data_IF_854598410124
#
_entry.id   IF_854598410124
#
_cell.length_a   1.000
_cell.length_b   1.000
_cell.length_c   1.000
_cell.angle_alpha   90.00
_cell.angle_beta   90.00
_cell.angle_gamma   90.00
#
_symmetry.space_group_name_H-M   'P 1'
#
loop_
_entity.id
_entity.type
_entity.pdbx_description
1 polymer ?
#
# COMPACT_ATOMS: atom_id res chain seq x y z
N UNK A 1 12.73 -1.43 -8.34
CA UNK A 1 12.41 0.15 -8.15
C UNK A 1 12.82 1.21 -8.48
N UNK A 2 14.27 1.52 -8.00
CA UNK A 2 15.11 2.92 -8.77
C UNK A 2 14.54 2.99 -10.09
N UNK A 3 15.34 1.97 -11.03
CA UNK A 3 15.07 1.82 -11.98
C UNK A 3 14.05 2.30 -12.90
N UNK A 4 13.10 1.64 -12.57
CA UNK A 4 11.79 2.56 -12.85
C UNK A 4 11.75 3.83 -12.48
N UNK A 5 11.83 4.33 -11.65
CA UNK A 5 11.42 5.63 -11.02
C UNK A 5 12.60 6.71 -11.89
N UNK A 6 14.05 6.16 -11.89
CA UNK A 6 15.00 6.99 -13.23
C UNK A 6 14.49 6.98 -14.57
N UNK A 7 13.67 6.13 -15.03
CA UNK A 7 12.88 5.98 -16.00
C UNK A 7 11.29 6.58 -16.03
N UNK A 8 11.48 7.65 -15.14
CA UNK A 8 10.06 8.45 -15.02
C UNK A 8 8.54 7.77 -14.58
N UNK A 9 8.99 6.83 -13.93
CA UNK A 9 7.55 6.47 -13.13
C UNK A 9 7.40 7.08 -11.56
N UNK A 10 6.00 7.53 -11.35
CA UNK A 10 5.53 8.54 -10.74
C UNK A 10 5.14 7.70 -9.30
N UNK A 11 5.20 6.20 -9.04
CA UNK A 11 4.38 5.34 -8.65
C UNK A 11 4.25 3.99 -8.73
N UNK A 12 4.45 3.26 -7.88
CA UNK A 12 4.63 1.59 -8.14
C UNK A 12 4.17 0.91 -7.62
N UNK A 13 3.49 -0.60 -8.52
CA UNK A 13 2.56 -1.23 -7.86
C UNK A 13 3.72 -2.65 -7.55
N UNK A 14 3.55 -3.68 -6.54
CA UNK A 14 4.53 -4.83 -6.53
C UNK A 14 3.78 -5.87 -6.42
N UNK A 15 4.01 -7.01 -6.52
CA UNK A 15 3.03 -8.05 -6.29
C UNK A 15 3.62 -8.69 -5.50
N UNK A 16 3.20 -8.74 -3.91
CA UNK A 16 4.05 -9.75 -3.40
C UNK A 16 3.10 -11.14 -2.96
N UNK A 17 3.61 -12.43 -2.40
CA UNK A 17 2.76 -13.64 -2.29
C UNK A 17 1.96 -13.14 -0.88
N UNK A 18 0.78 -14.05 -0.80
CA UNK A 18 -0.25 -14.02 0.48
C UNK A 18 -0.54 -12.61 0.71
N UNK A 19 -0.41 -11.95 1.91
CA UNK A 19 -0.88 -10.66 2.32
C UNK A 19 -0.35 -9.83 1.19
N UNK A 20 0.23 -9.55 0.19
CA UNK A 20 1.10 -8.99 -0.45
C UNK A 20 2.54 -8.30 0.52
N UNK A 21 3.24 -9.28 0.78
CA UNK A 21 4.43 -9.74 1.92
C UNK A 21 5.19 -8.89 0.54
N UNK A 22 6.42 -7.92 1.21
CA UNK A 22 7.27 -7.83 0.55
C UNK A 22 9.01 -8.57 1.38
N UNK A 23 9.73 -8.27 0.53
CA UNK A 23 11.18 -8.59 1.17
C UNK A 23 11.93 -7.17 1.93
N UNK A 24 12.51 -7.23 3.08
CA UNK A 24 13.19 -5.88 3.64
C UNK A 24 13.62 -5.18 3.10
N UNK A 25 14.54 -5.68 2.00
CA UNK A 25 15.18 -4.56 0.75
C UNK A 25 14.25 -3.71 0.36
N UNK A 26 12.47 -4.24 0.05
CA UNK A 26 11.97 -3.92 -1.05
C UNK A 26 11.15 -2.95 -0.04
N UNK A 27 11.01 -2.97 1.35
CA UNK A 27 10.40 -2.18 2.05
C UNK A 27 11.21 -0.99 2.62
N UNK A 28 12.34 -1.24 2.68
CA UNK A 28 13.49 -0.30 2.76
C UNK A 28 13.37 0.91 1.63
N UNK A 29 13.60 0.37 0.41
CA UNK A 29 13.48 0.89 -1.17
C UNK A 29 12.11 1.96 -1.26
N UNK A 30 11.09 1.21 -0.33
CA UNK A 30 9.49 1.78 -0.38
C UNK A 30 9.53 2.91 0.21
N UNK A 31 10.38 3.17 1.54
CA UNK A 31 10.27 4.14 2.63
C UNK A 31 11.14 5.39 1.82
N UNK A 32 12.62 4.70 1.16
CA UNK A 32 13.17 5.78 0.68
C UNK A 32 12.05 6.76 -0.74
N UNK A 33 11.58 5.85 -1.23
CA UNK A 33 10.74 6.47 -2.28
C UNK A 33 9.46 7.45 -1.84
N UNK A 34 9.02 6.54 -0.65
CA UNK A 34 8.09 7.79 -0.02
C UNK A 34 8.39 8.84 0.62
N UNK A 35 9.85 9.17 1.04
CA UNK A 35 10.34 10.56 1.90
C UNK A 35 10.25 11.20 0.23
N UNK A 36 10.61 10.60 -0.76
CA UNK A 36 10.41 11.28 -2.28
C UNK A 36 9.19 11.74 -3.04
N UNK A 37 8.23 12.02 -2.07
CA UNK A 37 6.70 11.60 -2.54
C UNK A 37 6.32 10.73 -3.92
N UNK A 38 6.68 9.38 -4.06
CA UNK A 38 7.01 8.38 -4.82
C UNK A 38 6.21 7.06 -4.48
N UNK A 39 5.08 7.30 -4.22
CA UNK A 39 3.79 6.08 -3.95
C UNK A 39 4.17 4.92 -4.16
N UNK A 40 4.65 3.86 -3.33
CA UNK A 40 4.65 1.87 -3.77
C UNK A 40 4.13 1.32 -2.97
N UNK A 41 2.73 0.84 -3.47
CA UNK A 41 1.79 -0.11 -3.77
C UNK A 41 2.03 -1.13 -3.82
N UNK A 42 1.93 -2.52 -2.09
CA UNK A 42 1.91 -3.61 -2.84
C UNK A 42 0.16 -4.50 -2.57
N UNK A 43 0.44 -5.31 -3.83
CA UNK A 43 -0.62 -5.90 -3.95
C UNK A 43 -0.64 -7.66 -3.85
N UNK A 44 -1.78 -7.71 -3.81
CA UNK A 44 -1.41 -9.52 -3.49
C UNK A 44 -1.91 -10.39 -5.02
N UNK A 45 -0.59 -11.11 -5.08
CA UNK A 45 -0.04 -12.09 -6.06
C UNK A 45 -1.14 -13.11 -6.41
N UNK A 46 -1.49 -13.64 -5.34
CA UNK A 46 -3.00 -14.72 -5.38
C UNK A 46 -3.92 -13.57 -6.14
N UNK A 47 -5.05 -14.53 -6.90
CA UNK A 47 -6.34 -14.01 -7.48
C UNK A 47 -7.10 -13.75 -7.01
N UNK A 48 -7.09 -14.20 -4.99
CA UNK A 48 -7.98 -13.91 -4.07
C UNK A 48 -7.44 -13.56 -3.10
N UNK A 49 -8.28 -12.73 -1.94
CA UNK A 49 -7.46 -12.49 -0.97
C UNK A 49 -7.41 -11.04 -1.20
N UNK A 50 -6.50 -10.46 0.17
CA UNK A 50 -6.32 -8.98 0.34
C UNK A 50 -4.73 -8.45 0.69
N UNK A 51 -4.48 -8.07 -0.02
CA UNK A 51 -2.87 -6.99 0.69
C UNK A 51 -3.31 -6.21 2.27
N UNK A 52 -2.62 -6.77 3.07
CA UNK A 52 -3.06 -6.29 4.41
C UNK A 52 -2.46 -5.39 4.46
N UNK A 53 -2.49 -3.79 5.33
CA UNK A 53 -2.09 -3.00 5.53
C UNK A 53 -1.58 -3.66 7.52
N UNK A 54 -0.81 -3.07 7.72
CA UNK A 54 -0.78 -2.79 9.57
C UNK A 54 -1.17 -1.98 10.05
N UNK A 55 -1.39 -2.01 11.34
CA UNK A 55 -2.47 -1.51 11.95
C UNK A 55 -1.97 0.37 12.59
N UNK A 56 -0.65 0.45 12.06
CA UNK A 56 -0.09 1.80 12.00
C UNK A 56 0.09 1.68 10.67
N UNK A 57 -0.14 3.22 9.87
CA UNK A 57 0.04 3.64 8.70
C UNK A 57 1.73 3.57 8.32
N UNK A 58 2.26 3.16 6.99
CA UNK A 58 3.75 2.74 7.14
C UNK A 58 3.95 3.56 5.48
N UNK A 59 5.34 3.60 4.93
CA UNK A 59 5.61 4.20 4.01
C UNK A 59 5.53 3.36 2.79
N UNK A 60 5.10 1.79 3.57
CA UNK A 60 4.59 0.78 2.13
C UNK A 60 3.30 1.05 2.24
N UNK A 61 2.28 1.29 1.36
CA UNK A 61 1.16 1.29 1.04
C UNK A 61 0.57 0.22 0.29
N UNK A 62 -0.85 -0.87 1.15
CA UNK A 62 -0.94 -1.80 0.53
C UNK A 62 -2.46 -1.44 -0.05
N UNK A 63 -2.77 -2.78 -0.84
CA UNK A 63 -3.74 -2.76 -2.24
C UNK A 63 -5.07 -2.84 -1.27
N UNK A 64 -5.35 -3.78 -0.23
CA UNK A 64 -6.21 -3.92 0.18
C UNK A 64 -7.25 -4.63 -0.52
N UNK A 65 -8.38 -4.95 -0.94
CA UNK A 65 -9.06 -5.30 -2.02
C UNK A 65 -8.61 -5.96 -3.22
N UNK A 66 -7.78 -4.51 -3.85
CA UNK A 66 -8.11 -4.62 -5.66
C UNK A 66 -6.55 -5.47 -5.81
N UNK A 67 -6.87 -5.80 -6.75
CA UNK A 67 -5.80 -6.86 -7.15
C UNK A 67 -4.44 -5.85 -7.87
N UNK A 68 -3.47 -6.49 -8.68
CA UNK A 68 -2.24 -5.57 -8.92
C UNK A 68 -2.81 -4.76 -10.41
N UNK A 69 -3.33 -5.61 -10.84
CA UNK A 69 -3.94 -4.82 -12.36
C UNK A 69 -4.91 -3.47 -11.46
N UNK A 70 -5.87 -3.89 -11.34
CA UNK A 70 -6.95 -3.00 -10.44
C UNK A 70 -5.92 -1.75 -9.31
N UNK A 71 -4.90 -2.19 -8.87
CA UNK A 71 -3.89 -1.01 -8.18
C UNK A 71 -3.29 -0.37 -9.19
N UNK A 72 -2.71 -0.91 -9.95
CA UNK A 72 -2.26 -0.19 -10.69
C UNK A 72 -3.09 1.00 -11.74
N UNK A 73 -4.64 1.03 -12.12
CA UNK A 73 -5.15 1.81 -12.63
C UNK A 73 -5.38 2.72 -11.55
N UNK A 74 -5.62 2.56 -10.24
CA UNK A 74 -6.64 3.19 -9.63
C UNK A 74 -5.19 4.45 -9.10
N UNK A 75 -4.05 3.54 -9.12
CA UNK A 75 -3.03 4.54 -8.67
C UNK A 75 -2.65 5.66 -9.83
N UNK A 76 -2.49 5.18 -10.90
CA UNK A 76 -2.80 6.65 -12.14
C UNK A 76 -3.20 6.96 -11.99
N UNK A 77 -4.86 6.71 -11.98
CA UNK A 77 -6.04 7.93 -11.93
C UNK A 77 -6.12 8.56 -10.30
N UNK A 78 -5.45 8.53 -9.00
CA UNK A 78 -4.70 9.01 -7.74
C UNK A 78 -3.72 9.79 -8.26
N UNK A 79 -2.56 9.80 -8.59
CA UNK A 79 -1.54 10.44 -9.16
C UNK A 79 -1.90 11.60 -10.39
N UNK A 80 -2.68 11.44 -11.17
CA UNK A 80 -3.26 12.12 -12.57
C UNK A 80 -4.10 13.19 -11.91
N UNK A 81 -4.74 12.79 -10.82
CA UNK A 81 -6.11 13.31 -9.69
C UNK A 81 -5.00 14.54 -9.01
N UNK A 82 -3.70 14.31 -9.35
CA UNK A 82 -3.12 14.96 -7.99
C UNK A 82 -2.64 14.78 -6.11
N UNK A 83 -3.84 13.22 -6.24
CA UNK A 83 -3.66 13.26 -5.05
C UNK A 83 -2.12 12.85 -4.43
N UNK A 84 -1.82 13.64 -3.22
CA UNK A 84 -0.82 13.64 -2.38
C UNK A 84 -0.29 11.75 -1.81
N UNK A 85 0.59 11.46 -0.78
CA UNK A 85 0.19 10.22 -0.47
C UNK A 85 -0.38 9.43 0.66
N UNK A 86 -0.64 10.84 1.65
CA UNK A 86 -1.74 10.34 2.18
C UNK A 86 -3.48 10.06 1.56
N UNK A 87 -3.57 10.76 1.05
CA UNK A 87 -4.60 10.64 0.10
C UNK A 87 -4.46 9.20 -0.76
N UNK A 88 -3.75 8.85 -1.09
CA UNK A 88 -3.39 7.92 -1.76
C UNK A 88 -3.37 6.78 -1.02
N UNK A 89 -3.26 6.48 0.41
CA UNK A 89 -2.85 5.82 1.10
C UNK A 89 -4.01 5.63 1.67
N UNK A 90 -5.45 6.43 1.81
CA UNK A 90 -6.37 6.39 2.43
C UNK A 90 -7.52 5.88 1.50
N UNK A 91 -6.86 5.92 0.05
CA UNK A 91 -7.92 5.53 -0.71
C UNK A 91 -7.60 4.00 -0.95
N UNK A 92 -6.60 3.60 -0.49
CA UNK A 92 -6.37 2.27 -0.54
C UNK A 92 -6.47 1.36 0.57
N UNK A 93 -6.21 1.98 1.60
CA UNK A 93 -6.50 1.59 3.22
C UNK A 93 -7.39 1.52 3.86
N UNK A 94 -8.03 2.42 4.04
CA UNK A 94 -9.27 3.09 5.07
C UNK A 94 -10.26 2.00 5.44
N UNK A 95 -10.84 1.61 4.41
CA UNK A 95 -11.99 0.77 4.75
C UNK A 95 -11.30 -1.15 5.17
N UNK A 96 -10.27 -1.56 4.59
CA UNK A 96 -10.13 -2.15 4.96
C UNK A 96 -9.29 -2.20 6.50
N UNK A 97 -8.33 -0.94 6.77
CA UNK A 97 -7.82 -1.04 8.24
C UNK A 97 -9.02 -0.81 9.06
N UNK A 98 -10.28 0.02 8.59
CA UNK A 98 -11.38 0.44 9.49
C UNK A 98 -12.09 -1.19 9.84
N UNK A 99 -12.14 -1.56 8.60
CA UNK A 99 -13.20 -3.28 9.06
C UNK A 99 -12.05 -4.21 9.83
N UNK A 100 -10.90 -3.65 10.30
CA UNK A 100 -9.96 -5.26 10.98
C UNK A 100 -9.53 -4.13 12.05
N UNK A 101 -9.73 -3.00 12.18
CA UNK A 101 -8.98 -2.09 13.64
C UNK A 101 -9.92 -1.49 14.65
N UNK A 102 -11.11 -1.00 13.69
CA UNK A 102 -11.72 -0.07 14.65
C UNK A 102 -12.72 -0.28 15.19
N UNK A 103 -12.44 -2.10 14.91
CA UNK A 103 -13.79 -2.64 16.15
C UNK A 103 -13.20 -2.74 17.76
N UNK A 104 -13.85 -2.60 18.60
CA UNK A 104 -13.58 -2.11 19.74
C UNK A 104 -13.05 -3.70 20.60
N UNK A 105 -13.43 -4.52 19.94
CA UNK A 105 -12.51 -6.08 20.48
C UNK A 105 -11.26 -5.89 19.33
N UNK A 106 -11.06 -5.43 18.50
CA UNK A 106 -9.93 -5.84 17.88
C UNK A 106 -8.76 -5.01 18.52
N UNK A 107 -9.32 -3.59 18.67
CA UNK A 107 -8.78 -2.54 19.35
C UNK A 107 -7.56 -3.05 20.62
N UNK A 108 -8.16 -3.85 21.52
CA UNK A 108 -7.47 -4.55 22.54
C UNK A 108 -6.49 -5.39 21.55
N UNK A 109 -6.25 -5.72 21.14
CA UNK A 109 -5.58 -6.20 20.31
C UNK A 109 -4.59 -6.09 19.29
N UNK A 110 -5.11 -5.26 18.89
CA UNK A 110 -3.65 -4.63 17.91
C UNK A 110 -2.91 -3.48 18.97
N UNK A 111 -3.68 -2.95 19.61
CA UNK A 111 -3.02 -1.41 20.40
C UNK A 111 -2.62 -1.78 22.02
N UNK A 112 -2.09 -3.04 22.10
CA UNK A 112 -2.33 -2.80 23.64
C UNK A 112 -1.45 -1.78 24.28
N UNK A 113 -2.06 -1.46 25.59
CA UNK A 113 -1.12 -0.54 26.26
C UNK A 113 -0.29 -0.65 27.21
#
# INVERSE_FOLDING_TARGET
MYAAVENGAKGLVILGPGAASVPPSAAVVAADLFEKGIPTVAAPRPATGAGVPHPVPGPLIYSSYLSGEQARIMLQLAINAGYDLEQVRDLFESQLRSAVYDPAANQKFYYPS
#
